data_IF_092130895749
#
_entry.id   IF_092130895749
#
_cell.length_a   1.000
_cell.length_b   1.000
_cell.length_c   1.000
_cell.angle_alpha   90.00
_cell.angle_beta   90.00
_cell.angle_gamma   90.00
#
_symmetry.space_group_name_H-M   'P 1'
#
loop_
_entity.id
_entity.type
_entity.pdbx_description
1 polymer ?
#
# COMPACT_ATOMS: atom_id res chain seq x y z
N UNK A 1 13.29 -21.15 -5.14
CA UNK A 1 12.13 -20.90 -5.68
C UNK A 1 11.14 -19.99 -5.18
N UNK A 2 10.68 -18.63 -5.57
CA UNK A 2 9.66 -17.95 -4.66
C UNK A 2 7.97 -19.08 -5.20
N UNK A 3 6.99 -19.62 -3.82
CA UNK A 3 5.75 -19.58 -4.18
C UNK A 3 5.00 -18.98 -3.44
N UNK A 4 5.07 -18.08 -3.05
CA UNK A 4 3.78 -16.73 -2.45
C UNK A 4 4.41 -15.48 -2.65
N UNK A 5 3.97 -14.76 -3.31
CA UNK A 5 4.15 -12.94 -3.22
C UNK A 5 2.76 -12.21 -2.09
N UNK A 6 3.20 -12.09 -1.34
CA UNK A 6 2.96 -10.84 -0.16
C UNK A 6 2.63 -9.35 -0.52
N UNK A 7 1.79 -8.92 -1.23
CA UNK A 7 1.72 -7.40 -1.86
C UNK A 7 0.98 -6.30 -0.59
N UNK A 8 1.75 -5.63 -0.81
CA UNK A 8 0.82 -4.39 -0.24
C UNK A 8 -0.61 -3.68 -1.27
N UNK A 9 -1.24 -2.85 -0.71
CA UNK A 9 -2.04 -2.42 -1.31
C UNK A 9 -1.86 -1.15 -1.93
N UNK A 10 -1.82 0.12 -0.80
CA UNK A 10 -1.64 1.03 -1.30
C UNK A 10 -0.29 2.03 -1.92
N UNK A 11 -0.46 2.41 -3.05
CA UNK A 11 0.70 2.73 -3.93
C UNK A 11 1.62 1.67 -4.74
N UNK A 12 1.56 0.44 -3.97
CA UNK A 12 1.98 -0.77 -4.50
C UNK A 12 0.90 -1.38 -5.93
N UNK A 13 -0.23 -1.58 -5.41
CA UNK A 13 -1.37 -2.54 -6.61
C UNK A 13 -2.18 -1.51 -6.62
N UNK A 14 -2.58 -0.11 -5.87
CA UNK A 14 -3.66 0.48 -6.44
C UNK A 14 -2.58 2.27 -6.14
N UNK A 15 -3.09 2.91 -6.95
CA UNK A 15 -2.78 4.48 -7.26
C UNK A 15 -3.20 5.65 -6.70
N UNK A 16 -3.25 4.39 -4.74
CA UNK A 16 -4.22 5.28 -4.00
C UNK A 16 -3.43 7.09 -3.15
N UNK A 17 -2.56 6.52 -3.60
CA UNK A 17 -1.44 7.38 -2.49
C UNK A 17 -1.62 9.02 -3.70
N UNK A 18 -1.31 8.71 -5.20
CA UNK A 18 -1.94 10.10 -5.55
C UNK A 18 -3.29 10.73 -5.39
N UNK A 19 -4.40 9.64 -5.03
CA UNK A 19 -5.48 10.05 -5.02
C UNK A 19 -5.66 11.00 -3.50
N UNK A 20 -4.87 10.09 -2.54
CA UNK A 20 -5.32 11.16 -1.28
C UNK A 20 -4.33 12.43 -1.29
N UNK A 21 -3.11 12.15 -2.06
CA UNK A 21 -2.53 13.52 -1.71
C UNK A 21 -3.20 14.61 -2.43
N UNK A 22 -3.86 14.44 -3.75
CA UNK A 22 -5.31 15.19 -4.06
C UNK A 22 -6.04 15.55 -3.29
N UNK A 23 -6.55 14.58 -2.64
CA UNK A 23 -7.49 14.65 -1.56
C UNK A 23 -7.13 15.86 -0.54
N UNK A 24 -6.01 15.61 -0.10
CA UNK A 24 -5.42 16.38 1.20
C UNK A 24 -5.04 18.07 1.18
N UNK A 25 -5.05 18.04 -0.75
CA UNK A 25 -5.01 19.76 -1.48
C UNK A 25 -5.94 20.23 -1.21
N UNK A 26 -7.07 19.07 -1.59
CA UNK A 26 -8.39 19.86 -1.79
C UNK A 26 -9.14 19.96 -0.01
N UNK A 27 -9.37 19.01 0.18
CA UNK A 27 -9.29 19.41 1.24
C UNK A 27 -8.63 20.81 2.32
N UNK A 28 -7.65 20.60 2.57
CA UNK A 28 -6.54 22.25 3.01
C UNK A 28 -7.53 23.49 2.11
N UNK A 29 -7.56 23.60 1.02
CA UNK A 29 -8.14 24.43 -0.01
C UNK A 29 -9.38 25.03 0.65
N UNK A 30 -10.04 23.87 0.67
CA UNK A 30 -11.48 24.18 1.27
C UNK A 30 -11.60 25.00 2.66
N UNK A 31 -10.42 24.21 3.80
CA UNK A 31 -11.07 25.23 4.64
C UNK A 31 -9.86 26.38 4.78
N UNK A 32 -9.69 27.27 3.39
CA UNK A 32 -8.72 28.10 3.73
C UNK A 32 -6.91 28.24 3.48
N UNK A 33 -6.79 26.81 3.91
CA UNK A 33 -4.96 26.95 3.66
C UNK A 33 -4.44 27.22 2.28
N UNK A 34 -3.17 27.36 2.40
CA UNK A 34 -2.97 27.78 0.60
C UNK A 34 -1.86 26.40 0.83
N UNK A 35 -2.43 25.60 0.68
CA UNK A 35 -1.35 24.25 1.13
C UNK A 35 -1.43 23.20 -0.01
N UNK A 36 0.19 22.71 -1.02
CA UNK A 36 0.29 22.04 -2.30
C UNK A 36 0.27 20.67 -2.17
N UNK A 37 1.11 20.08 -3.34
CA UNK A 37 0.74 18.71 -3.14
C UNK A 37 2.44 18.52 -2.64
N UNK A 38 3.10 19.67 -2.51
CA UNK A 38 4.70 19.70 -2.26
C UNK A 38 4.84 19.67 -0.35
N UNK A 39 3.71 20.27 -0.13
CA UNK A 39 3.56 20.55 1.42
C UNK A 39 3.22 18.86 2.09
N UNK A 40 1.81 18.14 0.78
CA UNK A 40 2.10 17.01 1.77
C UNK A 40 2.66 15.49 1.03
N UNK A 41 3.59 15.80 0.36
CA UNK A 41 4.51 14.92 -0.50
C UNK A 41 5.30 13.89 0.65
N UNK A 42 5.61 14.64 2.02
CA UNK A 42 6.59 14.07 2.78
C UNK A 42 5.85 13.48 3.68
N UNK A 43 4.60 13.14 3.98
CA UNK A 43 3.52 12.50 4.76
C UNK A 43 3.31 11.01 4.01
N UNK A 44 3.66 10.90 2.48
CA UNK A 44 3.58 9.80 1.73
C UNK A 44 4.48 8.61 2.10
N UNK A 45 3.96 7.35 2.68
CA UNK A 45 4.99 5.79 3.04
C UNK A 45 5.48 6.28 4.42
N UNK A 46 5.17 7.17 5.28
CA UNK A 46 5.76 7.20 6.70
C UNK A 46 4.70 6.65 7.47
N UNK A 47 4.75 6.37 9.28
CA UNK A 47 4.22 5.51 9.78
C UNK A 47 3.16 6.52 10.44
N UNK A 48 2.11 6.22 10.85
CA UNK A 48 0.74 6.85 11.21
C UNK A 48 1.41 7.82 12.31
N UNK A 49 2.14 7.71 13.17
CA UNK A 49 2.71 8.39 14.29
C UNK A 49 2.99 9.54 13.78
N UNK A 50 4.49 9.28 12.85
CA UNK A 50 4.92 10.19 11.79
C UNK A 50 3.89 11.12 11.11
N UNK A 51 2.97 10.76 10.59
CA UNK A 51 2.22 11.33 9.48
C UNK A 51 1.09 12.32 10.33
N UNK A 52 0.82 11.62 11.89
CA UNK A 52 0.25 12.84 12.98
C UNK A 52 1.16 13.89 13.75
N UNK A 53 2.11 13.59 13.46
CA UNK A 53 3.25 14.69 14.07
C UNK A 53 3.75 15.80 12.52
N UNK A 54 3.65 15.43 11.64
CA UNK A 54 4.12 16.08 10.05
C UNK A 54 2.46 17.22 9.91
N UNK A 55 1.31 16.44 10.38
CA UNK A 55 -0.18 16.97 9.81
C UNK A 55 -0.57 18.11 10.81
N UNK A 56 0.37 18.01 11.97
CA UNK A 56 -0.12 19.22 13.23
C UNK A 56 0.81 20.39 12.80
N UNK A 57 1.93 20.52 12.22
CA UNK A 57 2.58 21.46 11.18
C UNK A 57 2.35 21.94 10.08
N UNK A 58 1.20 21.56 9.66
CA UNK A 58 0.14 21.71 8.10
C UNK A 58 -1.27 22.31 8.66
N UNK A 59 -2.15 21.32 9.61
CA UNK A 59 -3.63 22.35 9.42
C UNK A 59 -3.25 22.49 11.40
N UNK A 60 -4.21 23.02 11.69
CA UNK A 60 -4.71 23.18 13.12
C UNK A 60 -5.21 22.05 13.63
N UNK A 61 -4.51 21.41 14.81
CA UNK A 61 -5.08 20.38 15.24
C UNK A 61 -6.93 20.25 15.61
N UNK A 62 -7.37 21.15 16.04
CA UNK A 62 -8.57 21.63 16.68
C UNK A 62 -9.76 21.36 15.16
N UNK A 63 -8.65 21.44 13.79
CA UNK A 63 -9.41 21.52 12.41
C UNK A 63 -9.32 19.98 11.51
N UNK A 64 -8.27 18.99 12.30
CA UNK A 64 -7.63 17.77 11.52
C UNK A 64 -8.90 17.02 10.93
N UNK A 65 -10.18 16.66 12.51
CA UNK A 65 -11.68 16.02 12.39
C UNK A 65 -11.73 16.57 10.40
N UNK A 66 -12.53 17.79 10.24
CA UNK A 66 -12.85 18.30 9.35
C UNK A 66 -11.91 18.33 8.01
N UNK A 67 -10.45 18.32 8.18
CA UNK A 67 -9.76 17.95 7.26
C UNK A 67 -9.93 16.50 6.79
N UNK A 68 -9.90 15.55 7.63
CA UNK A 68 -9.70 14.09 7.30
C UNK A 68 -10.91 13.89 6.65
N UNK A 69 -12.15 14.65 7.14
CA UNK A 69 -13.48 14.02 6.58
C UNK A 69 -13.70 14.60 5.39
N UNK A 70 -13.10 16.18 4.75
CA UNK A 70 -12.93 16.56 3.41
C UNK A 70 -11.81 15.72 2.50
N UNK A 71 -11.10 15.04 2.93
CA UNK A 71 -10.25 14.25 2.22
C UNK A 71 -10.96 12.75 1.79
N UNK A 72 -11.57 12.63 2.83
CA UNK A 72 -12.41 10.59 2.67
C UNK A 72 -13.37 11.03 1.76
N UNK A 73 -14.30 12.60 1.55
CA UNK A 73 -15.40 12.41 1.00
C UNK A 73 -14.88 12.63 -0.83
N UNK A 74 -13.32 13.59 -1.07
CA UNK A 74 -12.97 13.72 -1.81
C UNK A 74 -12.81 12.01 -2.45
N UNK A 75 -12.18 11.12 -1.99
CA UNK A 75 -11.47 10.46 -2.06
C UNK A 75 -12.49 9.08 -2.45
N UNK A 76 -13.92 9.21 -2.01
CA UNK A 76 -14.61 8.21 -1.84
C UNK A 76 -15.59 8.73 -3.21
N UNK A 77 -16.24 9.43 -3.51
CA UNK A 77 -16.16 10.19 -4.83
C UNK A 77 -15.51 9.80 -6.24
N UNK A 78 -13.84 9.06 -5.89
CA UNK A 78 -13.30 9.10 -7.26
C UNK A 78 -13.33 7.40 -7.37
N UNK A 79 -13.24 6.69 -5.78
CA UNK A 79 -12.84 5.51 -5.95
C UNK A 79 -14.08 5.02 -6.60
N UNK A 80 -14.99 5.28 -6.55
CA UNK A 80 -16.06 4.49 -7.27
C UNK A 80 -15.90 4.49 -9.02
N UNK A 81 -15.31 5.15 -9.80
CA UNK A 81 -15.93 6.15 -10.67
C UNK A 81 -14.71 4.94 -11.69
N UNK A 82 -15.43 4.76 -12.63
CA UNK A 82 -14.94 3.20 -13.63
C UNK A 82 -13.45 3.35 -14.21
N UNK A 83 -12.46 4.40 -14.10
CA UNK A 83 -11.11 4.26 -14.25
C UNK A 83 -10.35 3.68 -13.31
N UNK A 84 -10.07 2.44 -13.64
CA UNK A 84 -9.19 1.49 -12.68
C UNK A 84 -8.12 2.52 -11.88
N UNK A 85 -8.22 2.39 -10.70
CA UNK A 85 -7.15 2.54 -9.90
C UNK A 85 -5.68 1.75 -9.24
N UNK A 86 -5.68 0.69 -10.07
CA UNK A 86 -4.93 -0.11 -10.39
C UNK A 86 -4.22 0.29 -11.09
N UNK A 87 -2.46 0.22 -10.72
CA UNK A 87 -0.94 0.59 -10.55
C UNK A 87 -1.04 -0.29 -12.49
N UNK A 88 -0.04 0.52 -13.06
CA UNK A 88 0.31 -0.48 -14.04
C UNK A 88 0.99 -1.36 -13.98
N UNK A 89 0.16 -2.39 -15.01
CA UNK A 89 0.85 -3.89 -15.01
C UNK A 89 0.16 -4.61 -13.39
N UNK A 90 -0.25 -3.97 -12.73
CA UNK A 90 -0.85 -4.69 -11.81
C UNK A 90 -1.85 -6.09 -11.96
N UNK A 91 -3.20 -5.93 -12.74
CA UNK A 91 -3.82 -7.07 -13.23
C UNK A 91 -2.84 -7.93 -14.03
N UNK A 92 -1.47 -7.87 -14.78
CA UNK A 92 -1.68 -8.85 -15.83
C UNK A 92 0.13 -9.34 -15.00
N UNK A 93 0.47 -8.99 -13.80
CA UNK A 93 0.67 -9.56 -12.93
C UNK A 93 0.22 -10.21 -12.02
N UNK A 94 -0.90 -10.14 -11.52
CA UNK A 94 -1.58 -10.83 -10.72
C UNK A 94 -2.01 -11.99 -11.12
N UNK A 95 -2.55 -11.81 -12.40
CA UNK A 95 -3.46 -13.11 -13.48
C UNK A 95 -1.98 -13.83 -14.00
N UNK A 96 -0.45 -13.52 -14.01
CA UNK A 96 0.61 -14.38 -14.27
C UNK A 96 0.89 -14.82 -13.15
N UNK A 97 0.59 -14.40 -12.56
CA UNK A 97 1.33 -15.68 -10.91
C UNK A 97 0.18 -16.27 -10.65
N UNK A 98 -1.31 -15.88 -10.70
CA UNK A 98 -1.67 -17.29 -10.28
C UNK A 98 -2.10 -18.59 -11.58
N UNK A 99 -1.68 -18.02 -13.15
CA UNK A 99 -1.50 -18.96 -13.72
C UNK A 99 -0.08 -19.82 -13.55
N UNK A 100 0.98 -19.62 -12.59
CA UNK A 100 1.97 -20.29 -12.35
C UNK A 100 1.53 -21.18 -10.77
N UNK A 101 0.50 -20.97 -10.36
CA UNK A 101 0.12 -21.88 -8.98
C UNK A 101 1.07 -20.70 -7.85
N UNK A 102 1.35 -19.22 -8.22
CA UNK A 102 2.16 -18.62 -6.71
C UNK A 102 0.80 -18.41 -6.06
N UNK A 103 0.72 -18.32 -5.05
CA UNK A 103 -0.23 -18.16 -4.12
C UNK A 103 0.38 -16.29 -3.65
N UNK A 104 -1.20 -15.81 -3.65
CA UNK A 104 -1.00 -14.28 -3.63
C UNK A 104 -1.13 -13.75 -2.01
N UNK A 105 -1.06 -13.52 -1.29
CA UNK A 105 -1.57 -12.60 -0.66
C UNK A 105 -1.22 -10.90 -0.26
N UNK A 106 -2.97 -10.57 0.34
CA UNK A 106 -2.33 -8.96 0.57
C UNK A 106 -2.28 -8.68 1.69
N UNK A 107 -1.61 -7.77 2.07
CA UNK A 107 -0.97 -6.95 3.82
C UNK A 107 -0.93 -5.61 3.73
N UNK A 108 -2.10 -5.25 4.28
CA UNK A 108 -2.35 -3.73 3.95
C UNK A 108 -2.01 -3.03 5.65
N UNK A 109 -1.95 -1.96 5.73
CA UNK A 109 -2.20 -1.02 7.02
C UNK A 109 -3.99 -0.64 6.82
N UNK A 110 -4.67 -0.71 5.78
CA UNK A 110 -5.60 0.30 5.40
C UNK A 110 -6.43 -1.31 6.39
N UNK A 111 -8.22 -0.82 6.25
CA UNK A 111 -8.98 -1.30 7.21
C UNK A 111 -9.58 -2.29 6.52
N UNK A 112 -10.38 -3.08 6.52
CA UNK A 112 -10.76 -4.69 6.05
C UNK A 112 -11.85 -3.85 5.77
N UNK A 113 -12.92 -2.48 5.37
CA UNK A 113 -13.81 -2.37 4.70
C UNK A 113 -13.51 -1.91 3.32
N UNK A 114 -12.14 -0.63 4.05
CA UNK A 114 -11.38 -0.06 2.49
C UNK A 114 -10.86 -1.05 1.75
N UNK A 115 -10.47 -2.17 2.08
CA UNK A 115 -9.49 -3.02 1.55
C UNK A 115 -10.74 -3.86 0.60
N UNK A 116 -11.64 -4.19 0.98
CA UNK A 116 -13.24 -4.71 0.50
C UNK A 116 -13.39 -4.28 -0.57
N UNK A 117 -13.72 -2.90 -0.25
CA UNK A 117 -13.67 -1.88 -1.52
C UNK A 117 -13.17 -1.60 -2.65
N UNK A 118 -12.08 -1.35 -2.16
CA UNK A 118 -11.11 -1.85 -3.44
C UNK A 118 -10.69 -2.82 -3.97
N UNK A 119 -10.84 -4.31 -3.28
CA UNK A 119 -11.15 -5.26 -4.35
C UNK A 119 -11.93 -5.74 -5.24
N UNK A 120 -13.54 -4.97 -4.72
CA UNK A 120 -14.14 -5.14 -5.51
C UNK A 120 -14.09 -4.26 -6.90
N UNK A 121 -13.77 -2.85 -6.81
CA UNK A 121 -13.50 -1.74 -7.65
C UNK A 121 -12.50 -2.63 -8.50
N UNK A 122 -11.89 -3.15 -8.20
CA UNK A 122 -10.21 -3.50 -8.96
C UNK A 122 -10.51 -5.22 -10.00
N UNK A 123 -11.86 -5.40 -9.69
CA UNK A 123 -12.04 -6.75 -10.10
C UNK A 123 -10.91 -7.94 -9.23
N UNK A 124 -10.47 -7.79 -7.82
CA UNK A 124 -9.03 -8.41 -7.47
C UNK A 124 -10.35 -9.36 -6.05
N UNK A 125 -11.83 -9.33 -5.92
CA UNK A 125 -12.13 -10.35 -4.86
C UNK A 125 -11.58 -11.63 -4.46
N UNK A 126 -12.00 -12.08 -5.48
CA UNK A 126 -11.35 -13.85 -5.88
C UNK A 126 -9.43 -13.90 -5.86
N UNK A 127 -8.77 -13.14 -6.12
CA UNK A 127 -7.57 -13.17 -6.32
C UNK A 127 -6.56 -13.47 -5.72
N UNK A 128 -6.61 -13.07 -4.44
CA UNK A 128 -5.82 -13.12 -3.27
C UNK A 128 -6.51 -14.41 -2.45
N UNK A 129 -5.40 -15.22 -1.67
CA UNK A 129 -5.33 -16.96 -1.45
C UNK A 129 -5.39 -16.35 0.57
N UNK A 130 -4.82 -14.60 0.71
CA UNK A 130 -5.03 -15.07 2.22
C UNK A 130 -5.07 -12.68 2.08
N UNK A 131 -5.33 -12.29 3.03
CA UNK A 131 -5.99 -10.96 2.60
C UNK A 131 -6.00 -10.66 4.35
N UNK A 132 -4.60 -10.17 4.66
CA UNK A 132 -4.43 -8.89 5.95
C UNK A 132 -4.54 -7.63 6.13
N UNK A 133 -5.48 -7.65 6.74
CA UNK A 133 -5.63 -6.03 7.14
C UNK A 133 -5.15 -5.43 8.59
N UNK A 134 -4.94 -4.07 8.80
CA UNK A 134 -4.83 -3.31 9.68
C UNK A 134 -5.31 -4.28 11.12
N UNK A 135 -6.82 -4.76 11.54
CA UNK A 135 -7.61 -5.07 12.40
C UNK A 135 -6.52 -6.73 12.90
N UNK A 136 -5.77 -7.41 12.04
CA UNK A 136 -4.86 -8.35 12.39
C UNK A 136 -4.25 -8.31 12.79
N UNK A 137 -3.73 -6.76 13.42
CA UNK A 137 -1.84 -6.76 14.53
C UNK A 137 -1.55 -5.68 14.22
N UNK A 138 -0.43 -5.10 14.88
CA UNK A 138 0.07 -3.77 14.99
C UNK A 138 0.81 -3.55 13.57
N UNK A 139 0.29 -2.06 12.84
CA UNK A 139 0.46 -1.99 11.70
C UNK A 139 1.67 -1.47 11.57
N UNK A 140 2.02 -1.60 10.09
CA UNK A 140 3.38 -1.14 9.06
C UNK A 140 4.02 -0.39 10.14
N UNK A 141 5.71 -0.40 10.96
CA UNK A 141 6.33 -0.81 10.49
C UNK A 141 6.32 -1.90 11.27
N UNK A 142 5.28 -2.68 12.55
CA UNK A 142 5.43 -3.68 13.49
C UNK A 142 5.39 -4.89 12.03
N UNK A 143 5.89 -6.21 12.16
CA UNK A 143 5.98 -7.08 11.83
C UNK A 143 4.83 -8.22 11.61
N UNK A 144 4.12 -7.74 12.26
CA UNK A 144 3.00 -8.58 12.76
C UNK A 144 1.66 -8.89 11.69
N UNK A 145 1.44 -8.21 10.73
CA UNK A 145 0.66 -8.72 9.35
C UNK A 145 1.37 -9.62 8.95
N UNK A 146 2.72 -9.45 8.44
CA UNK A 146 3.34 -10.30 7.45
C UNK A 146 3.13 -11.17 8.22
N UNK A 147 4.04 -11.64 9.65
CA UNK A 147 3.92 -12.69 9.61
C UNK A 147 2.39 -13.49 10.57
N UNK A 148 1.18 -12.80 10.57
CA UNK A 148 0.04 -13.39 9.80
C UNK A 148 -0.34 -13.98 8.58
N UNK A 149 0.37 -13.31 7.69
CA UNK A 149 0.23 -13.81 6.36
C UNK A 149 1.34 -14.78 6.10
N UNK A 150 2.30 -15.03 6.44
CA UNK A 150 3.12 -16.14 6.63
C UNK A 150 2.60 -17.40 7.15
N UNK A 151 1.66 -16.93 8.08
CA UNK A 151 1.17 -18.16 8.96
C UNK A 151 -0.23 -18.95 8.28
N UNK A 152 -0.66 -17.68 7.68
CA UNK A 152 -1.51 -18.50 6.65
C UNK A 152 -1.29 -19.16 5.55
N UNK A 153 -0.29 -18.70 4.89
CA UNK A 153 0.09 -19.23 3.72
C UNK A 153 1.03 -20.10 3.50
N UNK A 154 1.08 -21.04 4.66
CA UNK A 154 2.22 -21.78 5.49
C UNK A 154 3.20 -22.66 4.94
N UNK A 155 3.91 -21.07 4.79
CA UNK A 155 5.21 -21.69 3.54
C UNK A 155 6.09 -21.28 4.58
N UNK A 156 8.05 -21.89 4.16
CA UNK A 156 8.99 -21.17 4.73
C UNK A 156 8.82 -19.71 3.89
N UNK A 157 9.52 -19.15 4.53
CA UNK A 157 9.75 -17.81 4.73
C UNK A 157 10.93 -17.37 3.03
N UNK A 158 11.99 -18.20 2.83
CA UNK A 158 12.28 -18.13 1.69
C UNK A 158 11.44 -18.61 -0.01
N UNK A 159 10.45 -18.88 0.51
CA UNK A 159 9.80 -19.09 -0.67
C UNK A 159 8.61 -18.03 -0.63
N UNK A 160 8.52 -16.78 -0.10
CA UNK A 160 7.64 -15.89 0.12
C UNK A 160 8.31 -14.52 -0.43
N UNK A 161 7.72 -13.79 -0.79
CA UNK A 161 8.41 -12.35 -1.52
C UNK A 161 7.40 -11.34 -0.80
N UNK A 162 8.22 -10.60 -0.34
CA UNK A 162 7.05 -9.40 -0.12
C UNK A 162 7.21 -8.17 -1.42
N UNK A 163 6.39 -7.70 -1.46
CA UNK A 163 6.22 -6.63 -2.87
C UNK A 163 5.37 -4.87 -2.03
N UNK A 164 6.79 -3.97 -1.91
CA UNK A 164 6.14 -2.95 -1.22
C UNK A 164 6.66 -1.35 -1.59
N UNK A 165 5.83 -0.74 -1.54
CA UNK A 165 6.08 1.06 -2.31
C UNK A 165 7.35 1.69 -1.45
N UNK A 166 6.44 1.68 -0.09
CA UNK A 166 7.12 2.33 1.36
C UNK A 166 8.56 1.88 2.23
N UNK A 167 9.17 3.10 2.66
CA UNK A 167 9.95 2.49 3.45
C UNK A 167 9.35 1.69 5.20
N UNK A 168 8.16 2.04 5.06
CA UNK A 168 7.71 1.88 6.65
C UNK A 168 7.32 0.40 6.38
N UNK A 169 6.58 -0.06 4.80
CA UNK A 169 6.18 -1.60 4.30
C UNK A 169 7.30 -1.79 4.28
N UNK A 170 8.28 -1.49 3.84
CA UNK A 170 9.49 -2.77 3.53
C UNK A 170 10.38 -3.23 4.49
N UNK A 171 10.51 -2.07 6.04
CA UNK A 171 10.64 -2.15 7.37
C UNK A 171 9.81 -3.07 8.02
N UNK A 172 8.83 -3.26 7.61
CA UNK A 172 7.88 -4.52 8.17
C UNK A 172 8.10 -5.47 7.81
N UNK A 173 8.17 -5.40 6.05
CA UNK A 173 8.65 -6.98 5.74
C UNK A 173 10.15 -7.49 6.44
N UNK A 174 11.10 -6.49 6.70
CA UNK A 174 12.14 -7.10 7.14
C UNK A 174 12.23 -7.43 8.56
N UNK A 175 11.38 -6.41 8.85
CA UNK A 175 11.18 -6.60 10.44
C UNK A 175 10.45 -8.54 10.42
N UNK A 176 10.01 -9.35 9.60
CA UNK A 176 9.31 -10.46 9.20
C UNK A 176 10.23 -11.63 8.96
N UNK A 177 11.64 -10.93 8.19
CA UNK A 177 12.55 -12.06 8.00
C UNK A 177 12.29 -12.25 6.13
N UNK A 178 11.62 -11.37 5.55
CA UNK A 178 11.06 -11.64 4.17
C UNK A 178 11.87 -10.39 3.06
N UNK A 179 12.48 -11.73 2.53
CA UNK A 179 13.29 -11.01 1.06
C UNK A 179 11.85 -9.94 0.67
N UNK A 180 12.33 -8.50 0.17
CA UNK A 180 11.51 -7.33 0.08
C UNK A 180 12.03 -6.99 -1.20
N UNK A 181 11.05 -6.73 -2.53
CA UNK A 181 11.04 -5.86 -3.27
C UNK A 181 10.44 -4.68 -3.16
N UNK A 182 11.31 -3.37 -3.68
CA UNK A 182 10.29 -1.89 -3.42
C UNK A 182 10.10 -1.67 -5.08
N UNK A 183 8.54 -1.63 -4.98
CA UNK A 183 8.41 -0.72 -6.06
C UNK A 183 8.34 0.66 -5.87
N UNK A 184 8.86 1.43 -6.99
CA UNK A 184 8.92 2.75 -6.87
C UNK A 184 7.71 3.64 -7.40
N UNK A 185 7.39 4.34 -5.90
CA UNK A 185 6.25 5.54 -6.09
C UNK A 185 5.99 6.64 -5.55
N UNK A 186 4.98 7.20 -4.82
CA UNK A 186 5.63 8.55 -4.18
C UNK A 186 6.83 8.48 -3.57
N UNK A 187 6.73 7.65 -2.64
CA UNK A 187 7.57 7.44 -1.19
C UNK A 187 8.89 7.42 -1.57
N UNK A 188 10.11 7.88 -0.59
CA UNK A 188 11.29 7.40 -0.90
C UNK A 188 11.89 6.30 -1.38
N UNK A 189 12.54 5.78 -1.46
CA UNK A 189 13.46 4.47 -1.68
C UNK A 189 14.38 3.64 -0.61
N UNK A 190 13.75 3.12 0.08
CA UNK A 190 14.41 2.26 1.41
C UNK A 190 15.46 1.95 0.85
N UNK A 191 16.82 2.04 1.38
CA UNK A 191 18.26 1.22 1.58
C UNK A 191 18.59 -0.39 2.35
N UNK A 192 16.90 -0.70 2.79
CA UNK A 192 16.13 -1.57 3.50
C UNK A 192 16.02 -3.04 2.77
N UNK A 193 15.49 -2.47 1.10
CA UNK A 193 15.20 -3.05 0.26
C UNK A 193 16.08 -4.14 -0.60
N UNK A 194 15.99 -5.54 -0.47
CA UNK A 194 16.72 -6.72 -1.20
C UNK A 194 16.92 -6.42 -2.66
N UNK A 195 15.85 -5.55 -3.74
CA UNK A 195 15.68 -4.78 -4.86
C UNK A 195 14.96 -3.79 -4.83
N UNK A 196 15.15 -2.87 -5.56
CA UNK A 196 14.32 -1.70 -6.37
C UNK A 196 13.57 -1.80 -7.65
N UNK A 197 12.44 -1.77 -8.54
CA UNK A 197 11.85 -1.97 -9.38
C UNK A 197 11.06 -0.58 -9.56
N UNK A 198 11.34 -0.08 -10.72
CA UNK A 198 10.33 1.11 -11.19
C UNK A 198 8.94 0.73 -11.29
N UNK A 199 8.66 -0.08 -11.85
CA UNK A 199 7.34 -0.79 -12.04
C UNK A 199 6.81 -2.13 -12.19
N UNK A 200 5.92 -2.91 -11.60
CA UNK A 200 5.11 -4.36 -11.45
C UNK A 200 5.83 -4.66 -12.83
N UNK A 201 6.69 -4.15 -13.87
CA UNK A 201 6.38 -5.56 -15.29
C UNK A 201 7.60 -6.56 -15.01
N UNK A 202 8.52 -5.69 -14.11
CA UNK A 202 9.96 -6.25 -13.93
C UNK A 202 9.77 -7.38 -12.94
N UNK A 203 8.62 -6.96 -11.97
CA UNK A 203 8.48 -7.99 -11.09
C UNK A 203 8.07 -9.35 -11.44
N UNK A 204 7.96 -9.66 -12.71
CA UNK A 204 7.36 -11.16 -13.02
C UNK A 204 8.91 -11.90 -13.43
N UNK A 205 9.61 -10.80 -14.00
CA UNK A 205 10.58 -11.13 -14.44
C UNK A 205 11.74 -12.01 -13.20
N UNK A 206 11.73 -11.27 -11.98
CA UNK A 206 12.75 -11.45 -11.18
C UNK A 206 12.14 -12.92 -10.52
N UNK A 207 10.85 -12.95 -10.85
CA UNK A 207 10.68 -14.16 -9.60
C UNK A 207 10.83 -15.73 -10.63
N UNK A 208 11.19 -15.04 -11.79
CA UNK A 208 11.33 -16.61 -12.83
C UNK A 208 13.05 -16.46 -13.08
N UNK A 209 13.96 -15.81 -12.55
CA UNK A 209 15.33 -15.87 -12.61
C UNK A 209 15.97 -17.07 -11.42
#
# INVERSE_FOLDING_TARGET
MIKAVCFDLDGTLVDSERLYLAGNVHAAQQMGYLLTCEDFLPLVGISDAQFQSQLNLLIDPGQQAEFAQLTQDFVDARIDRPESLAQPGADALLRALKLQQIKLALVTTSTAEYTHHMLQNTHWSDVFDVVITREQGRTKPAPDLYLQAMSQLNLPKAQILAVEDSPVGVRSAKAADLTCVQVQDLAPRSHLADELIDNLFELEKMIHA
#
